data_IF_034861335321
#
_entry.id   IF_034861335321
#
_cell.length_a   1.000
_cell.length_b   1.000
_cell.length_c   1.000
_cell.angle_alpha   90.00
_cell.angle_beta   90.00
_cell.angle_gamma   90.00
#
_symmetry.space_group_name_H-M   'P 1'
#
loop_
_entity.id
_entity.type
_entity.pdbx_description
1 polymer ?
#
# COMPACT_ATOMS: atom_id res chain seq x y z
N UNK A 1 -19.66 25.76 27.18
CA UNK A 1 -19.32 25.71 28.51
C UNK A 1 -18.40 24.40 28.74
N UNK A 2 -17.38 24.52 29.27
CA UNK A 2 -16.60 22.81 29.84
C UNK A 2 -16.66 22.70 31.05
N UNK A 3 -17.93 22.75 31.31
CA UNK A 3 -18.72 22.09 32.99
C UNK A 3 -18.70 20.10 33.20
N UNK A 4 -17.78 20.03 32.34
CA UNK A 4 -17.64 17.98 31.99
C UNK A 4 -19.15 17.78 31.35
N UNK A 5 -20.19 18.29 31.11
CA UNK A 5 -21.37 17.80 30.70
C UNK A 5 -21.81 17.82 29.42
N UNK A 6 -22.58 16.77 28.70
CA UNK A 6 -23.19 17.28 27.91
C UNK A 6 -24.61 17.11 27.57
N UNK A 7 -25.23 18.70 26.88
CA UNK A 7 -26.68 18.86 27.02
C UNK A 7 -26.65 18.03 26.18
N UNK A 8 -28.66 18.16 25.74
CA UNK A 8 -29.01 17.54 24.50
C UNK A 8 -28.27 18.16 23.19
N UNK A 9 -28.20 19.54 23.28
CA UNK A 9 -27.98 20.24 21.99
C UNK A 9 -26.48 19.73 21.36
N UNK A 10 -25.72 19.51 22.59
CA UNK A 10 -24.27 19.02 22.62
C UNK A 10 -24.30 17.46 22.02
N UNK A 11 -24.58 17.00 23.11
CA UNK A 11 -25.10 15.24 22.28
C UNK A 11 -25.09 15.27 20.63
N UNK A 12 -26.35 16.28 20.38
CA UNK A 12 -26.90 16.08 19.09
C UNK A 12 -25.79 16.44 18.24
N UNK A 13 -25.40 17.74 18.67
CA UNK A 13 -24.16 18.12 17.41
C UNK A 13 -23.35 17.04 17.61
N UNK A 14 -22.90 16.01 18.19
CA UNK A 14 -21.78 15.30 17.86
C UNK A 14 -22.30 14.09 17.59
N UNK A 15 -23.45 13.39 18.22
CA UNK A 15 -23.65 12.30 17.95
C UNK A 15 -24.56 11.95 16.55
N UNK A 16 -25.35 13.02 16.08
CA UNK A 16 -26.09 13.22 14.44
C UNK A 16 -25.02 13.00 13.87
N UNK A 17 -25.08 11.61 13.16
CA UNK A 17 -24.81 10.65 11.81
C UNK A 17 -25.69 10.79 11.00
N UNK A 18 -26.89 10.71 11.18
CA UNK A 18 -28.01 11.22 10.27
C UNK A 18 -29.32 9.61 10.05
N UNK A 19 -28.43 8.47 11.06
CA UNK A 19 -28.89 7.51 10.74
C UNK A 19 -30.29 7.19 11.62
N UNK A 20 -29.91 8.11 13.07
CA UNK A 20 -30.94 8.05 14.04
C UNK A 20 -31.73 9.52 13.50
N UNK A 21 -32.74 9.13 13.52
CA UNK A 21 -33.57 11.09 13.70
C UNK A 21 -33.73 11.58 14.72
N UNK A 22 -34.07 12.68 14.72
CA UNK A 22 -33.96 13.93 15.97
C UNK A 22 -34.56 12.58 17.16
N UNK A 23 -35.76 12.60 17.07
CA UNK A 23 -36.63 11.86 17.82
C UNK A 23 -35.88 10.00 18.84
N UNK A 24 -35.07 9.52 17.90
CA UNK A 24 -34.84 8.22 18.03
C UNK A 24 -33.47 8.95 18.88
N UNK A 25 -33.00 10.19 18.38
CA UNK A 25 -31.81 10.61 19.22
C UNK A 25 -31.94 11.04 20.42
N UNK A 26 -33.08 11.74 20.80
CA UNK A 26 -33.87 11.88 21.92
C UNK A 26 -34.06 10.86 22.90
N UNK A 27 -34.27 9.88 22.79
CA UNK A 27 -34.57 8.42 23.53
C UNK A 27 -33.32 8.04 23.88
N UNK A 28 -32.21 8.35 22.86
CA UNK A 28 -31.13 7.39 22.83
C UNK A 28 -30.30 8.32 24.12
N UNK A 29 -30.31 9.79 24.36
CA UNK A 29 -30.06 10.61 25.15
C UNK A 29 -30.44 10.44 26.29
N UNK A 30 -31.25 9.85 26.78
CA UNK A 30 -32.58 9.78 27.91
C UNK A 30 -32.07 8.61 28.32
N UNK A 31 -31.99 7.18 27.61
CA UNK A 31 -31.76 5.90 27.82
C UNK A 31 -30.22 6.15 28.28
N UNK A 32 -29.50 6.82 28.28
CA UNK A 32 -27.76 6.75 28.58
C UNK A 32 -28.26 8.09 30.04
N UNK A 33 -28.61 8.55 29.94
CA UNK A 33 -29.05 9.97 31.37
C UNK A 33 -29.81 9.09 32.71
N UNK A 34 -28.51 7.97 32.82
CA UNK A 34 -30.10 7.27 33.79
C UNK A 34 -30.16 8.12 35.54
N UNK A 35 -29.17 9.40 35.72
CA UNK A 35 -29.27 10.37 36.73
C UNK A 35 -31.34 10.69 36.22
N UNK A 36 -31.43 11.13 35.23
CA UNK A 36 -32.33 11.97 34.53
C UNK A 36 -32.16 13.41 35.22
N UNK A 37 -30.50 14.08 34.69
CA UNK A 37 -30.16 14.98 34.83
C UNK A 37 -30.33 15.95 34.08
N UNK A 38 -30.99 15.67 32.50
CA UNK A 38 -31.43 16.49 31.36
C UNK A 38 -29.70 16.90 31.34
N UNK A 39 -28.42 16.44 31.39
CA UNK A 39 -27.00 16.29 30.87
C UNK A 39 -26.17 15.14 31.24
N UNK A 40 -25.18 14.90 30.43
CA UNK A 40 -24.95 13.29 30.20
C UNK A 40 -23.28 13.51 31.01
N UNK A 41 -22.86 12.85 31.59
CA UNK A 41 -21.53 13.31 31.94
C UNK A 41 -20.30 12.07 31.35
N UNK A 42 -19.73 12.40 31.25
CA UNK A 42 -18.29 10.92 31.23
C UNK A 42 -18.84 9.59 31.17
N UNK A 43 -19.40 9.67 32.38
CA UNK A 43 -19.37 8.23 33.21
C UNK A 43 -20.71 7.29 32.75
N UNK A 44 -21.60 8.05 32.61
CA UNK A 44 -22.68 7.73 32.77
C UNK A 44 -22.31 7.09 30.63
N UNK A 45 -22.02 7.65 29.80
CA UNK A 45 -21.53 7.78 28.51
C UNK A 45 -20.49 6.67 28.39
N UNK A 46 -19.67 6.27 29.22
CA UNK A 46 -18.28 5.22 29.16
C UNK A 46 -19.52 3.86 29.63
N UNK A 47 -20.07 3.74 30.89
CA UNK A 47 -20.79 2.76 31.32
C UNK A 47 -21.63 2.43 30.56
N UNK A 48 -22.75 3.17 29.51
CA UNK A 48 -23.57 2.78 28.08
C UNK A 48 -22.74 2.56 27.42
N UNK A 49 -21.56 3.21 26.82
CA UNK A 49 -21.03 2.31 25.01
C UNK A 49 -19.92 0.91 25.45
N UNK A 50 -19.82 0.91 26.88
CA UNK A 50 -18.90 -0.30 27.33
C UNK A 50 -19.45 -1.46 26.96
N UNK A 51 -21.18 -1.15 27.26
CA UNK A 51 -21.88 -1.95 27.22
C UNK A 51 -22.27 -2.81 25.47
N UNK A 52 -21.87 -1.93 24.63
CA UNK A 52 -22.22 -1.54 23.66
C UNK A 52 -21.05 -1.89 22.27
N UNK A 53 -19.72 -2.15 22.58
CA UNK A 53 -18.67 -2.13 21.49
C UNK A 53 -18.63 -3.38 21.21
N UNK A 54 -19.00 -4.21 21.48
CA UNK A 54 -19.13 -5.27 21.01
C UNK A 54 -17.98 -6.10 20.34
N UNK A 55 -17.65 -6.57 19.12
CA UNK A 55 -16.29 -7.14 18.17
C UNK A 55 -15.42 -5.54 18.85
N UNK A 56 -15.88 -4.71 18.97
CA UNK A 56 -14.65 -3.31 19.18
C UNK A 56 -13.88 -3.32 20.59
N UNK A 57 -14.37 -4.16 21.69
CA UNK A 57 -13.96 -4.02 22.68
C UNK A 57 -12.45 -4.50 22.80
N UNK A 58 -12.31 -5.77 21.56
CA UNK A 58 -11.14 -6.41 21.28
C UNK A 58 -9.90 -5.63 20.43
N UNK A 59 -10.53 -4.65 19.78
CA UNK A 59 -9.64 -3.93 18.98
C UNK A 59 -9.24 -2.69 20.30
N UNK A 60 -9.70 -1.96 20.82
CA UNK A 60 -9.70 -0.74 21.89
C UNK A 60 -8.77 -1.87 22.67
N UNK A 61 -9.23 -3.02 23.28
CA UNK A 61 -7.91 -3.64 23.92
C UNK A 61 -6.80 -3.78 22.96
N UNK A 62 -6.27 -4.11 22.22
CA UNK A 62 -5.12 -4.67 20.86
C UNK A 62 -4.80 -3.27 20.72
N UNK A 63 -5.73 -2.12 20.64
CA UNK A 63 -4.53 -0.67 20.40
C UNK A 63 -4.33 -0.14 21.62
N UNK A 64 -4.46 -0.61 23.45
CA UNK A 64 -3.59 -0.35 24.16
C UNK A 64 -2.85 -0.73 24.35
N UNK A 65 -3.06 -2.02 24.31
CA UNK A 65 -1.71 -3.04 24.63
C UNK A 65 -0.57 -2.86 23.89
N UNK A 66 -0.68 -2.03 22.56
CA UNK A 66 -0.15 -1.57 21.28
C UNK A 66 0.18 -0.26 22.16
N UNK A 67 -0.30 0.53 22.02
CA UNK A 67 0.26 1.76 22.96
C UNK A 67 1.05 1.76 23.71
N UNK A 68 1.24 1.04 25.33
CA UNK A 68 1.96 0.59 25.72
C UNK A 68 3.25 -0.51 25.88
N UNK A 69 3.14 -1.41 24.30
CA UNK A 69 4.30 -1.82 24.34
C UNK A 69 5.17 -1.02 23.49
N UNK A 70 4.63 0.30 22.47
CA UNK A 70 5.66 1.22 22.28
C UNK A 70 5.87 1.95 23.21
N UNK A 71 4.89 2.49 23.90
CA UNK A 71 5.88 3.37 25.55
C UNK A 71 7.27 2.71 25.87
N UNK A 72 6.81 1.31 26.14
CA UNK A 72 7.68 0.68 26.99
C UNK A 72 9.49 0.55 26.06
N UNK A 73 8.74 0.32 24.92
CA UNK A 73 9.89 0.17 23.62
C UNK A 73 10.51 1.61 23.75
N UNK A 74 10.06 2.72 23.46
CA UNK A 74 10.44 4.13 23.60
C UNK A 74 11.33 4.36 25.15
N UNK A 75 10.69 3.66 26.12
CA UNK A 75 11.90 4.05 27.25
C UNK A 75 12.48 3.98 27.65
N UNK A 76 12.65 2.27 27.05
CA UNK A 76 14.00 1.60 26.77
C UNK A 76 14.99 2.16 25.87
N UNK A 77 14.57 2.42 24.63
CA UNK A 77 15.37 3.20 24.36
C UNK A 77 16.15 4.28 24.16
N UNK A 78 15.10 5.05 24.68
CA UNK A 78 15.85 6.44 25.38
C UNK A 78 16.69 6.61 26.38
N UNK A 79 16.76 5.24 27.27
CA UNK A 79 17.92 5.47 28.20
C UNK A 79 19.44 4.92 27.60
N UNK A 80 19.47 4.75 26.94
CA UNK A 80 20.86 4.38 26.44
C UNK A 80 21.40 5.14 24.90
N UNK A 81 20.34 6.05 24.46
CA UNK A 81 20.57 6.51 22.96
C UNK A 81 21.50 7.17 22.89
N UNK A 82 21.73 8.09 23.79
CA UNK A 82 22.68 9.42 24.11
C UNK A 82 24.19 8.72 23.90
N UNK A 83 24.64 7.34 24.59
CA UNK A 83 25.74 6.72 24.70
C UNK A 83 25.88 5.42 23.77
N UNK A 84 24.75 5.25 22.78
CA UNK A 84 24.55 4.35 22.32
C UNK A 84 25.88 4.55 20.77
N UNK A 85 26.47 3.26 19.88
CA UNK A 85 26.92 3.97 18.71
C UNK A 85 25.82 4.82 17.57
N UNK A 86 26.68 4.76 17.04
CA UNK A 86 25.73 6.14 15.74
C UNK A 86 24.89 4.85 14.95
N UNK A 87 25.21 3.22 15.09
CA UNK A 87 24.27 2.57 14.08
C UNK A 87 22.94 2.23 15.02
N UNK A 88 23.39 1.94 16.19
CA UNK A 88 22.82 1.80 16.99
C UNK A 88 21.17 3.32 17.24
N UNK A 89 21.80 4.14 17.46
CA UNK A 89 20.98 5.30 17.35
C UNK A 89 20.40 5.33 15.84
N UNK A 90 21.00 4.88 14.67
CA UNK A 90 20.32 4.85 13.51
C UNK A 90 19.48 4.08 13.45
N UNK A 91 19.29 3.20 14.17
CA UNK A 91 18.79 1.80 14.24
C UNK A 91 17.30 2.22 14.59
N UNK A 92 17.10 2.57 16.25
CA UNK A 92 16.59 3.21 16.60
C UNK A 92 15.66 4.61 16.07
N UNK A 93 16.01 5.16 15.18
CA UNK A 93 15.52 6.63 14.40
C UNK A 93 14.65 5.30 13.64
N UNK A 94 15.12 4.68 12.92
CA UNK A 94 14.83 4.27 11.57
C UNK A 94 13.36 2.76 12.25
N UNK A 95 13.61 2.72 13.51
CA UNK A 95 12.28 1.50 14.03
C UNK A 95 11.34 1.78 14.54
N UNK A 96 11.47 3.64 15.06
CA UNK A 96 10.33 4.45 15.13
C UNK A 96 9.58 5.07 14.52
N UNK A 97 10.09 5.38 13.43
CA UNK A 97 9.86 6.21 11.77
C UNK A 97 8.46 4.86 11.32
N UNK A 98 9.66 3.52 11.42
CA UNK A 98 8.56 2.75 10.81
C UNK A 98 7.39 1.88 11.58
N UNK A 99 7.37 2.02 12.79
CA UNK A 99 6.13 1.83 13.61
C UNK A 99 5.00 3.02 13.50
N UNK A 100 5.74 4.52 12.79
CA UNK A 100 4.69 5.17 13.15
C UNK A 100 3.90 5.16 11.35
N UNK A 101 4.97 4.86 10.09
CA UNK A 101 4.33 4.26 8.82
C UNK A 101 3.42 2.80 9.01
N UNK A 102 3.63 2.29 9.56
CA UNK A 102 2.66 1.26 9.99
C UNK A 102 1.13 1.65 10.50
N UNK A 103 1.37 2.29 11.79
CA UNK A 103 0.01 3.27 13.05
C UNK A 103 -0.44 4.06 11.37
N UNK A 104 0.10 4.25 10.22
CA UNK A 104 -0.49 5.66 9.17
C UNK A 104 -0.98 4.35 8.53
N UNK A 105 -0.77 3.68 7.84
CA UNK A 105 -1.22 2.72 7.10
C UNK A 105 -2.70 1.93 7.98
N UNK A 106 -2.40 1.63 8.95
CA UNK A 106 -3.72 0.86 9.64
C UNK A 106 -5.13 2.07 9.78
N UNK A 107 -4.65 3.37 10.02
CA UNK A 107 -5.64 4.34 10.22
C UNK A 107 -6.00 4.82 8.63
N UNK A 108 -5.03 4.96 7.78
CA UNK A 108 -6.24 4.97 6.26
C UNK A 108 -7.02 4.20 6.21
N UNK A 109 -6.82 2.71 6.60
CA UNK A 109 -7.79 1.32 6.60
C UNK A 109 -8.86 1.90 6.81
N UNK A 110 -8.71 2.07 8.23
CA UNK A 110 -9.68 2.59 9.40
C UNK A 110 -10.46 3.40 9.13
N UNK A 111 -10.03 4.76 7.85
CA UNK A 111 -10.69 5.81 7.59
C UNK A 111 -11.60 5.12 6.34
N UNK A 112 -11.45 4.62 5.69
CA UNK A 112 -11.82 3.71 4.65
C UNK A 112 -12.59 2.96 5.00
N UNK A 113 -12.75 2.23 6.14
CA UNK A 113 -13.76 1.36 6.34
C UNK A 113 -14.91 2.50 6.67
N UNK A 114 -14.33 3.61 7.69
CA UNK A 114 -15.66 4.45 7.87
C UNK A 114 -16.25 5.38 7.03
N UNK A 115 -16.03 5.53 5.88
CA UNK A 115 -16.33 5.98 4.68
C UNK A 115 -17.30 5.37 4.28
N UNK A 116 -17.00 4.05 4.38
CA UNK A 116 -17.77 2.81 3.50
C UNK A 116 -18.79 2.71 4.38
N UNK A 117 -19.06 2.49 5.65
CA UNK A 117 -19.67 2.59 6.41
C UNK A 117 -20.60 3.41 6.20
N UNK A 118 -20.86 5.09 5.63
CA UNK A 118 -21.40 5.99 5.83
C UNK A 118 -21.84 6.07 4.83
N UNK A 119 -21.13 6.05 3.81
CA UNK A 119 -22.04 5.59 2.16
C UNK A 119 -22.74 4.77 1.96
N UNK A 120 -22.82 3.38 2.99
CA UNK A 120 -23.68 2.33 2.59
C UNK A 120 -25.29 3.04 3.13
N UNK A 121 -24.72 3.29 3.99
CA UNK A 121 -26.10 4.21 5.40
C UNK A 121 -26.70 5.05 4.18
N UNK A 122 -26.10 5.76 3.52
CA UNK A 122 -26.36 6.88 2.55
C UNK A 122 -27.57 6.42 1.15
N UNK A 123 -26.93 5.12 0.79
CA UNK A 123 -27.75 4.55 -0.26
C UNK A 123 -28.93 3.57 0.09
N UNK A 124 -28.70 3.09 1.19
CA UNK A 124 -30.11 3.02 2.06
C UNK A 124 -31.25 3.38 1.73
N UNK A 125 -30.75 4.91 2.34
CA UNK A 125 -31.98 6.27 2.19
C UNK A 125 -32.60 6.33 0.71
N UNK A 126 -31.68 6.55 0.23
CA UNK A 126 -31.78 6.45 -1.55
C UNK A 126 -32.67 5.03 -2.50
N UNK A 127 -32.56 4.48 -1.62
CA UNK A 127 -33.25 2.92 -2.25
C UNK A 127 -34.52 3.16 -1.83
N UNK A 128 -35.35 3.71 -2.38
CA UNK A 128 -37.33 3.36 -2.78
C UNK A 128 -37.05 4.39 -4.15
N UNK A 129 -36.53 4.04 -5.41
CA UNK A 129 -37.20 4.46 -6.38
C UNK A 129 -36.52 3.32 -7.25
N UNK A 130 -37.45 2.27 -7.67
CA UNK A 130 -37.76 1.52 -9.00
C UNK A 130 -37.07 1.83 -10.72
N UNK A 131 -35.94 1.43 -10.93
CA UNK A 131 -34.98 1.90 -11.92
C UNK A 131 -36.55 1.18 -13.63
N UNK A 132 -37.46 2.01 -13.81
CA UNK A 132 -38.23 1.93 -14.96
C UNK A 132 -37.21 2.12 -16.27
N UNK A 133 -37.07 1.26 -16.66
CA UNK A 133 -35.91 0.34 -17.79
C UNK A 133 -36.23 1.33 -18.89
N UNK A 134 -34.91 2.49 -19.12
CA UNK A 134 -34.65 3.18 -20.40
C UNK A 134 -33.82 2.70 -21.27
N UNK A 135 -34.36 1.99 -21.92
CA UNK A 135 -33.17 1.47 -23.25
C UNK A 135 -32.57 2.62 -24.34
N UNK A 136 -31.62 3.06 -24.38
CA UNK A 136 -30.81 3.74 -25.05
C UNK A 136 -30.27 3.29 -26.28
N UNK A 137 -31.07 3.04 -27.23
CA UNK A 137 -30.03 2.83 -28.67
C UNK A 137 -29.80 4.20 -29.16
N UNK A 138 -28.24 3.98 -29.54
CA UNK A 138 -27.58 5.21 -30.27
C UNK A 138 -27.53 4.20 -31.56
N UNK A 139 -27.33 4.80 -32.83
CA UNK A 139 -27.26 4.51 -34.34
C UNK A 139 -25.92 4.30 -34.63
N UNK A 140 -24.84 3.42 -35.75
CA UNK A 140 -23.63 3.41 -36.16
C UNK A 140 -23.72 4.61 -37.08
N UNK A 141 -22.53 5.09 -37.18
CA UNK A 141 -21.84 5.26 -38.30
C UNK A 141 -20.57 4.60 -38.54
N UNK A 142 -20.49 3.66 -39.80
CA UNK A 142 -18.85 3.32 -40.95
C UNK A 142 -18.23 4.40 -40.95
N UNK A 143 -16.85 3.81 -41.58
CA UNK A 143 -16.33 4.83 -42.14
C UNK A 143 -15.08 3.24 -42.22
N UNK A 144 -14.98 2.74 -44.03
CA UNK A 144 -14.45 1.76 -43.80
C UNK A 144 -13.59 2.53 -45.56
N UNK A 145 -12.30 1.95 -45.34
CA UNK A 145 -11.51 2.27 -46.57
C UNK A 145 -9.86 2.57 -46.54
N UNK A 146 -8.55 1.41 -46.59
CA UNK A 146 -8.79 1.00 -47.65
C UNK A 146 -7.38 -0.09 -47.14
N UNK A 147 -7.18 -1.48 -47.28
CA UNK A 147 -6.10 -1.99 -47.51
C UNK A 147 -4.82 -1.41 -48.37
N UNK A 148 -3.66 -1.67 -47.95
CA UNK A 148 -2.46 -2.45 -48.47
C UNK A 148 -1.46 -3.01 -47.72
N UNK A 149 -0.90 -4.11 -48.33
CA UNK A 149 -0.18 -5.50 -47.57
C UNK A 149 1.16 -4.74 -48.62
N UNK A 150 2.03 -4.46 -48.17
CA UNK A 150 3.70 -5.19 -48.45
C UNK A 150 4.66 -5.49 -47.82
N UNK A 151 5.15 -6.77 -47.25
CA UNK A 151 6.18 -7.47 -46.76
C UNK A 151 7.42 -6.75 -47.42
N UNK A 152 8.56 -6.85 -46.45
CA UNK A 152 9.39 -6.77 -47.28
C UNK A 152 10.84 -7.07 -46.06
N UNK A 153 11.64 -7.75 -45.55
CA UNK A 153 12.93 -7.41 -45.25
C UNK A 153 13.84 -7.72 -46.73
N UNK A 154 14.99 -7.17 -46.36
CA UNK A 154 16.20 -7.74 -45.66
C UNK A 154 17.39 -6.42 -46.27
N UNK A 155 18.32 -7.05 -45.20
CA UNK A 155 19.91 -6.20 -45.66
C UNK A 155 20.60 -5.75 -44.52
N UNK A 156 21.45 -6.37 -43.51
CA UNK A 156 22.76 -5.99 -43.34
C UNK A 156 23.81 -5.77 -44.15
N UNK A 157 24.92 -4.68 -44.24
CA UNK A 157 25.87 -5.16 -44.00
C UNK A 157 27.00 -4.33 -43.08
N UNK A 158 28.01 -5.31 -42.78
CA UNK A 158 29.10 -5.60 -42.19
C UNK A 158 30.33 -4.62 -42.70
N UNK A 159 30.70 -4.02 -41.45
CA UNK A 159 32.45 -4.54 -40.99
C UNK A 159 33.10 -3.04 -40.64
N UNK A 160 33.96 -3.42 -39.45
CA UNK A 160 35.21 -2.95 -38.57
C UNK A 160 35.53 -1.69 -38.41
N UNK A 161 36.26 -1.38 -37.30
CA UNK A 161 37.67 -1.42 -36.88
C UNK A 161 37.36 -1.42 -35.14
N UNK A 162 38.72 -1.67 -34.74
CA UNK A 162 39.07 -1.38 -32.91
C UNK A 162 39.14 -2.22 -32.53
N UNK A 163 39.97 -3.39 -32.55
CA UNK A 163 40.72 -4.17 -31.58
C UNK A 163 41.87 -3.46 -31.13
N UNK A 164 41.73 -2.99 -29.36
CA UNK A 164 42.39 -2.41 -29.00
C UNK A 164 41.87 -1.80 -27.20
N UNK A 165 40.28 -1.77 -27.03
CA UNK A 165 40.03 -0.94 -25.55
C UNK A 165 39.84 -2.18 -24.66
N UNK A 166 39.11 -3.21 -25.11
CA UNK A 166 38.76 -4.25 -24.17
C UNK A 166 40.01 -5.05 -22.94
N UNK A 167 41.08 -5.08 -24.03
CA UNK A 167 42.61 -5.55 -22.75
C UNK A 167 42.97 -4.52 -21.66
N UNK A 168 42.75 -3.15 -22.25
CA UNK A 168 42.96 -1.89 -21.26
C UNK A 168 42.27 -1.66 -20.01
N UNK A 169 40.43 -2.04 -20.47
CA UNK A 169 39.45 -1.86 -19.54
C UNK A 169 39.56 -2.84 -18.33
N UNK A 170 40.14 -4.61 -19.06
CA UNK A 170 40.44 -5.53 -18.26
C UNK A 170 41.76 -5.33 -17.37
N UNK A 171 42.81 -5.09 -17.47
CA UNK A 171 43.92 -4.39 -16.62
C UNK A 171 44.01 -3.57 -15.76
N UNK A 172 43.08 -2.67 -16.33
CA UNK A 172 42.41 -1.39 -15.24
C UNK A 172 41.42 -1.91 -14.10
N UNK A 173 40.51 -3.07 -14.36
CA UNK A 173 39.84 -3.66 -13.46
C UNK A 173 40.81 -4.75 -12.12
N UNK A 174 41.91 -5.57 -13.16
CA UNK A 174 42.73 -6.33 -12.84
C UNK A 174 43.67 -5.26 -11.14
N UNK A 175 44.36 -4.37 -11.69
CA UNK A 175 44.83 -3.26 -11.09
C UNK A 175 44.16 -2.58 -10.12
N UNK A 176 42.85 -2.39 -10.32
CA UNK A 176 41.80 -2.06 -9.36
C UNK A 176 41.86 -3.14 -7.89
N UNK A 177 41.61 -4.26 -8.70
CA UNK A 177 41.27 -5.25 -7.33
C UNK A 177 42.56 -6.07 -6.71
N UNK A 178 43.79 -5.70 -7.34
CA UNK A 178 44.85 -5.89 -6.85
C UNK A 178 45.34 -4.88 -5.38
N UNK A 179 44.76 -3.76 -5.58
CA UNK A 179 44.62 -2.42 -5.09
C UNK A 179 43.95 -2.33 -4.03
N UNK A 180 42.34 -3.08 -3.70
CA UNK A 180 41.67 -3.40 -2.72
C UNK A 180 42.18 -4.45 -2.02
N UNK A 181 42.66 -5.53 -2.18
CA UNK A 181 43.93 -6.81 -1.78
C UNK A 181 44.85 -6.20 -1.11
N UNK A 182 45.61 -5.51 -0.97
CA UNK A 182 46.64 -4.96 -0.91
C UNK A 182 46.45 -4.04 0.35
N UNK A 183 44.83 -3.09 0.33
CA UNK A 183 44.22 -2.42 1.53
C UNK A 183 43.59 -3.14 2.19
N UNK A 184 42.96 -4.66 2.32
CA UNK A 184 43.14 -5.11 3.15
C UNK A 184 43.66 -5.96 3.85
N UNK A 185 44.87 -6.51 3.08
CA UNK A 185 46.36 -7.05 4.12
C UNK A 185 46.45 -6.09 4.79
N UNK A 186 46.42 -4.98 4.61
CA UNK A 186 47.36 -3.93 5.38
C UNK A 186 46.36 -3.41 7.01
N UNK A 187 45.05 -4.19 7.09
CA UNK A 187 43.95 -3.70 8.18
C UNK A 187 43.97 -2.10 8.91
N UNK A 188 44.20 -1.52 7.88
CA UNK A 188 43.63 -0.37 8.28
C UNK A 188 42.59 0.50 7.30
N UNK A 189 41.57 0.19 7.95
CA UNK A 189 40.17 0.11 7.34
C UNK A 189 39.52 1.67 7.91
N UNK A 190 40.10 2.74 7.41
CA UNK A 190 39.07 4.01 7.31
C UNK A 190 38.58 4.02 6.51
N UNK A 191 37.60 3.49 6.58
CA UNK A 191 36.44 4.03 5.19
C UNK A 191 35.63 5.46 5.43
N UNK A 192 36.34 6.33 4.49
CA UNK A 192 35.96 7.52 3.85
C UNK A 192 34.85 7.41 3.20
N UNK A 193 33.68 7.66 2.94
CA UNK A 193 33.06 7.79 2.22
C UNK A 193 33.55 8.04 0.56
N UNK A 194 33.75 6.77 -0.76
CA UNK A 194 34.12 7.14 -1.61
C UNK A 194 33.36 8.17 -2.03
N UNK A 195 33.80 8.92 -2.76
CA UNK A 195 33.66 10.32 -3.40
C UNK A 195 33.03 9.80 -4.84
N UNK A 196 32.17 9.35 -5.34
CA UNK A 196 31.61 8.61 -6.56
C UNK A 196 31.95 9.82 -7.40
N UNK A 197 32.93 9.91 -8.47
CA UNK A 197 33.57 10.69 -9.08
C UNK A 197 32.29 11.32 -10.23
N UNK A 198 31.94 12.17 -10.09
CA UNK A 198 30.69 12.86 -10.60
C UNK A 198 31.22 12.69 -12.58
N UNK A 199 30.91 11.81 -12.97
CA UNK A 199 30.65 11.57 -14.33
C UNK A 199 29.21 11.66 -14.47
N UNK A 200 29.24 12.75 -15.08
CA UNK A 200 28.14 13.88 -15.40
C UNK A 200 26.70 12.71 -15.65
N UNK A 201 25.52 13.23 -15.01
CA UNK A 201 24.06 12.88 -15.53
C UNK A 201 23.84 11.77 -16.93
N UNK A 202 23.66 10.33 -16.19
CA UNK A 202 22.41 9.46 -16.66
C UNK A 202 21.43 8.79 -15.13
N UNK A 203 20.28 9.34 -14.93
CA UNK A 203 19.08 9.01 -14.05
C UNK A 203 19.85 7.70 -13.72
N UNK A 204 20.56 6.83 -12.57
CA UNK A 204 20.62 5.52 -12.62
C UNK A 204 19.57 4.77 -12.66
N UNK A 205 18.56 3.84 -13.70
CA UNK A 205 17.43 3.20 -14.02
C UNK A 205 17.40 2.09 -12.49
N UNK A 206 16.15 2.33 -12.52
CA UNK A 206 16.18 1.33 -10.94
C UNK A 206 14.50 0.97 -11.11
N UNK A 207 14.60 -0.46 -10.99
CA UNK A 207 13.46 -1.16 -11.32
C UNK A 207 12.78 -1.31 -10.74
N UNK A 208 11.22 -1.18 -9.81
CA UNK A 208 10.86 -1.46 -8.94
C UNK A 208 10.03 -3.06 -8.91
N UNK A 209 10.32 -3.69 -8.02
CA UNK A 209 9.69 -4.82 -7.95
C UNK A 209 8.49 -4.78 -6.56
N UNK A 210 7.58 -5.41 -6.91
CA UNK A 210 6.60 -5.15 -5.93
C UNK A 210 5.97 -6.77 -5.78
N UNK A 211 5.84 -7.14 -4.35
CA UNK A 211 5.20 -8.75 -3.88
C UNK A 211 4.34 -8.38 -3.44
N UNK A 212 2.87 -8.75 -3.88
CA UNK A 212 1.79 -8.58 -3.05
C UNK A 212 1.28 -10.19 -3.04
N UNK A 213 1.31 -10.67 -1.27
CA UNK A 213 0.68 -11.67 -1.07
C UNK A 213 -0.72 -11.77 -0.32
N UNK A 214 -1.46 -12.70 -1.23
CA UNK A 214 -2.53 -12.31 -1.01
C UNK A 214 -3.88 -13.90 -0.23
N UNK A 215 -3.64 -13.65 1.11
CA UNK A 215 -4.70 -15.27 1.71
C UNK A 215 -5.88 -15.33 1.37
N UNK A 216 -6.65 -15.59 0.55
CA UNK A 216 -7.85 -16.11 0.15
C UNK A 216 -9.25 -16.91 0.83
N UNK A 217 -10.10 -16.57 0.73
CA UNK A 217 -11.07 -17.44 1.77
C UNK A 217 -11.24 -18.38 0.64
N UNK A 218 -11.37 -19.74 1.14
CA UNK A 218 -11.50 -20.88 0.31
C UNK A 218 -12.93 -20.97 -0.46
N UNK A 219 -13.90 -20.91 -0.51
CA UNK A 219 -15.20 -20.41 -0.97
C UNK A 219 -14.77 -19.33 -2.04
N UNK A 220 -13.99 -18.48 -1.97
CA UNK A 220 -13.84 -17.46 -3.06
C UNK A 220 -13.27 -17.26 -4.05
N UNK A 221 -12.65 -18.54 -3.43
CA UNK A 221 -10.80 -18.44 -4.71
C UNK A 221 -11.42 -17.79 -6.07
N UNK A 222 -12.36 -19.15 -7.02
CA UNK A 222 -13.00 -18.94 -7.91
C UNK A 222 -13.41 -17.44 -8.37
N UNK A 223 -14.00 -16.84 -7.43
CA UNK A 223 -14.11 -15.33 -8.03
C UNK A 223 -13.06 -14.07 -7.59
N UNK A 224 -12.40 -14.45 -6.70
CA UNK A 224 -10.84 -13.80 -6.79
C UNK A 224 -9.85 -14.24 -7.65
N UNK A 225 -9.94 -15.38 -8.38
CA UNK A 225 -9.32 -15.45 -9.67
C UNK A 225 -9.53 -14.78 -10.94
N UNK A 226 -10.96 -14.58 -10.84
CA UNK A 226 -11.50 -13.88 -11.90
C UNK A 226 -11.02 -12.52 -12.29
N UNK A 227 -11.65 -11.68 -10.63
CA UNK A 227 -10.78 -10.20 -10.33
C UNK A 227 -9.25 -10.31 -10.77
N UNK A 228 -8.34 -11.33 -9.95
CA UNK A 228 -6.79 -10.86 -10.41
C UNK A 228 -7.01 -11.26 -11.89
N UNK A 229 -7.20 -12.14 -12.68
CA UNK A 229 -7.11 -11.96 -13.66
C UNK A 229 -7.47 -10.60 -14.84
N UNK A 230 -8.60 -10.10 -14.17
CA UNK A 230 -9.25 -8.80 -14.92
C UNK A 230 -7.70 -7.57 -14.57
N UNK A 231 -7.38 -7.77 -12.99
CA UNK A 231 -6.67 -6.77 -12.46
C UNK A 231 -4.98 -7.07 -13.22
N UNK A 232 -4.52 -7.72 -13.54
CA UNK A 232 -3.24 -8.08 -14.06
C UNK A 232 -3.31 -7.57 -15.85
N UNK A 233 -4.61 -8.51 -16.23
CA UNK A 233 -4.98 -8.32 -17.81
C UNK A 233 -4.76 -6.23 -17.79
N UNK A 234 -5.60 -5.83 -17.18
CA UNK A 234 -5.09 -4.31 -17.05
C UNK A 234 -3.93 -3.80 -16.57
N UNK A 235 -3.30 -4.40 -15.81
CA UNK A 235 -1.81 -4.04 -15.14
C UNK A 235 -0.52 -4.64 -16.27
N UNK A 236 -0.63 -5.56 -16.93
CA UNK A 236 -0.11 -5.14 -18.22
C UNK A 236 -0.11 -4.74 -19.32
N UNK A 237 -1.33 -3.31 -19.52
CA UNK A 237 -1.15 -2.71 -20.57
C UNK A 237 -1.18 -1.65 -19.88
N UNK A 238 -0.57 -0.81 -18.88
CA UNK A 238 -0.25 0.22 -18.20
C UNK A 238 1.26 0.21 -18.81
N UNK A 239 1.48 1.90 -19.34
CA UNK A 239 2.82 2.38 -18.96
C UNK A 239 3.78 2.43 -17.61
N UNK A 240 4.57 1.70 -17.66
CA UNK A 240 5.61 1.56 -17.08
C UNK A 240 5.66 0.06 -16.35
N UNK A 241 4.44 -0.70 -16.51
CA UNK A 241 4.74 -2.11 -16.28
C UNK A 241 5.52 -2.81 -17.34
N UNK A 242 6.40 -3.42 -16.83
CA UNK A 242 7.36 -4.66 -17.11
C UNK A 242 6.88 -5.91 -17.03
N UNK A 243 6.55 -6.21 -16.19
CA UNK A 243 6.05 -7.44 -16.08
C UNK A 243 5.46 -7.92 -15.07
N UNK A 244 3.94 -9.40 -15.21
CA UNK A 244 3.69 -9.14 -14.00
C UNK A 244 3.47 -11.16 -14.07
N UNK A 245 3.93 -11.73 -12.38
CA UNK A 245 3.46 -13.19 -12.59
C UNK A 245 3.02 -13.21 -11.30
N UNK A 246 2.04 -14.32 -11.49
CA UNK A 246 1.54 -14.88 -10.36
C UNK A 246 2.11 -16.63 -9.72
N UNK A 247 2.39 -16.73 -8.30
CA UNK A 247 2.32 -18.15 -7.66
C UNK A 247 1.34 -18.13 -6.99
N UNK A 248 0.55 -19.55 -7.39
CA UNK A 248 -0.53 -20.09 -6.19
C UNK A 248 0.57 -21.02 -5.54
N UNK A 249 0.35 -20.41 -4.16
CA UNK A 249 0.79 -22.02 -3.32
C UNK A 249 -0.63 -22.71 -2.74
N UNK A 250 -0.14 -24.30 -3.12
CA UNK A 250 -1.14 -25.12 -3.04
C UNK A 250 -1.82 -25.19 -1.86
N UNK A 251 -0.81 -25.24 -0.81
CA UNK A 251 -1.16 -25.36 0.92
C UNK A 251 -2.33 -24.84 1.37
N UNK A 252 -2.42 -23.44 0.83
CA UNK A 252 -2.77 -22.62 1.89
C UNK A 252 -4.17 -21.25 1.29
N UNK A 253 -4.44 -21.83 0.25
CA UNK A 253 -5.19 -20.60 -0.81
C UNK A 253 -4.21 -19.53 -0.93
N UNK A 254 -3.13 -19.00 -0.80
CA UNK A 254 -1.82 -17.96 -0.88
C UNK A 254 -1.81 -17.31 -1.93
N UNK A 255 -1.82 -16.39 -2.66
CA UNK A 255 -1.55 -16.21 -4.13
C UNK A 255 -0.46 -15.35 -3.92
N UNK A 256 0.68 -15.09 -4.57
CA UNK A 256 1.62 -13.84 -4.62
C UNK A 256 1.63 -13.50 -6.01
N UNK A 257 1.35 -12.55 -6.15
CA UNK A 257 1.73 -11.57 -7.43
C UNK A 257 2.91 -11.06 -7.33
N UNK A 258 3.93 -11.09 -7.96
CA UNK A 258 4.64 -9.99 -8.72
C UNK A 258 5.08 -9.34 -10.13
N UNK A 259 5.01 -7.96 -9.19
CA UNK A 259 4.84 -6.77 -10.01
C UNK A 259 5.85 -6.02 -10.63
N UNK A 260 6.29 -5.52 -11.64
CA UNK A 260 7.66 -5.33 -12.00
C UNK A 260 7.67 -3.76 -13.07
N UNK A 261 7.54 -2.62 -12.16
CA UNK A 261 7.72 -1.51 -12.20
C UNK A 261 8.87 -0.36 -13.13
N UNK A 262 9.05 0.26 -14.07
CA UNK A 262 9.92 0.95 -14.48
C UNK A 262 10.79 1.89 -13.13
N UNK A 263 10.04 2.20 -12.59
CA UNK A 263 10.20 3.09 -11.58
C UNK A 263 9.17 3.47 -10.39
N UNK A 264 9.27 3.89 -9.05
CA UNK A 264 8.39 3.98 -8.21
C UNK A 264 7.84 4.80 -8.60
N UNK A 265 7.45 5.56 -9.74
CA UNK A 265 6.26 7.03 -9.99
C UNK A 265 5.05 6.23 -11.27
N UNK A 266 5.76 5.07 -11.81
CA UNK A 266 4.86 4.18 -12.66
C UNK A 266 4.11 3.45 -11.78
N UNK A 267 4.17 2.56 -10.74
CA UNK A 267 3.65 2.31 -9.77
C UNK A 267 2.57 3.29 -8.97
N UNK A 268 3.17 3.93 -8.46
CA UNK A 268 2.18 4.84 -7.91
C UNK A 268 1.06 5.37 -8.77
N UNK A 269 1.29 5.68 -9.57
CA UNK A 269 0.66 6.07 -10.65
C UNK A 269 -0.80 5.32 -11.09
N UNK A 270 0.01 3.97 -11.48
CA UNK A 270 -0.47 2.75 -11.28
C UNK A 270 -1.64 2.09 -10.14
N UNK A 271 -1.17 2.49 -8.69
CA UNK A 271 -1.78 2.57 -7.54
C UNK A 271 -3.20 3.34 -7.79
N UNK A 272 -2.96 4.60 -8.65
CA UNK A 272 -4.11 5.69 -8.62
C UNK A 272 -5.24 5.31 -9.60
N UNK A 273 -5.28 4.35 -10.29
CA UNK A 273 -5.73 3.90 -11.85
C UNK A 273 -7.65 3.10 -11.23
N UNK A 274 -8.32 3.35 -11.62
CA UNK A 274 -9.54 2.94 -11.05
C UNK A 274 -9.82 1.48 -11.31
N UNK A 275 -9.02 0.78 -11.92
CA UNK A 275 -8.93 -0.99 -12.07
C UNK A 275 -8.41 -1.51 -10.71
N UNK A 276 -7.29 -0.82 -10.49
CA UNK A 276 -6.31 -1.33 -9.05
C UNK A 276 -6.96 -0.48 -7.93
N UNK A 277 -7.50 0.19 -8.04
CA UNK A 277 -8.55 0.60 -6.45
C UNK A 277 -9.78 -0.31 -6.80
N UNK A 278 -10.00 -0.53 -7.54
CA UNK A 278 -11.34 -1.43 -7.77
C UNK A 278 -10.73 -3.25 -7.31
N UNK A 279 -9.50 -3.54 -7.93
CA UNK A 279 -9.28 -4.87 -7.47
C UNK A 279 -8.84 -4.75 -5.69
N UNK A 280 -8.42 -3.67 -5.23
CA UNK A 280 -8.46 -3.22 -3.97
C UNK A 280 -9.52 -3.61 -2.66
N UNK A 281 -10.21 -3.10 -3.69
CA UNK A 281 -12.07 -3.10 -2.93
C UNK A 281 -12.32 -4.56 -2.96
N UNK A 282 -12.55 -4.82 -3.72
CA UNK A 282 -12.77 -6.53 -4.29
C UNK A 282 -11.87 -7.10 -3.05
N UNK A 283 -10.59 -7.15 -2.81
CA UNK A 283 -9.88 -8.10 -1.66
C UNK A 283 -10.28 -8.23 -0.63
N UNK A 284 -11.64 -6.91 -0.15
CA UNK A 284 -12.14 -6.88 1.19
C UNK A 284 -13.15 -8.04 1.27
N UNK A 285 -13.55 -8.46 0.52
CA UNK A 285 -14.27 -9.62 0.17
C UNK A 285 -13.59 -10.83 -0.02
N UNK A 286 -12.70 -10.73 -0.12
CA UNK A 286 -11.99 -12.07 -0.86
C UNK A 286 -10.64 -12.83 0.33
N UNK A 287 -10.34 -11.75 0.68
CA UNK A 287 -9.05 -12.56 1.86
C UNK A 287 -9.50 -12.76 3.36
N UNK A 288 -8.52 -13.78 3.46
CA UNK A 288 -8.82 -13.82 4.72
C UNK A 288 -8.09 -13.18 6.33
N UNK A 289 -6.93 -12.14 5.32
CA UNK A 289 -5.91 -11.43 6.37
C UNK A 289 -5.71 -10.27 5.35
N UNK A 290 -5.73 -9.06 5.76
CA UNK A 290 -5.21 -7.99 4.82
C UNK A 290 -4.10 -8.75 3.99
N UNK A 291 -4.31 -7.81 2.83
CA UNK A 291 -2.71 -7.72 2.07
C UNK A 291 -1.52 -7.46 2.24
N UNK A 292 -0.31 -8.53 1.75
CA UNK A 292 1.24 -7.73 2.01
C UNK A 292 1.46 -7.92 1.04
N UNK A 293 2.40 -6.55 1.44
CA UNK A 293 2.91 -5.46 0.42
C UNK A 293 4.20 -5.24 0.77
N UNK A 294 5.06 -5.37 -0.30
CA UNK A 294 6.38 -5.77 -0.09
C UNK A 294 7.45 -5.28 -1.34
N UNK A 295 8.23 -3.92 -1.39
CA UNK A 295 8.53 -3.39 -2.31
C UNK A 295 10.28 -3.60 -2.33
N UNK A 296 10.86 -3.47 -3.44
CA UNK A 296 12.36 -3.43 -3.43
C UNK A 296 12.58 -2.30 -4.97
N UNK A 297 13.92 -2.30 -4.73
CA UNK A 297 14.35 -1.30 -5.62
C UNK A 297 15.59 -2.13 -6.19
N UNK A 298 15.96 -2.46 -7.71
CA UNK A 298 17.08 -3.47 -8.04
C UNK A 298 17.51 -2.31 -9.33
N UNK A 299 18.87 -2.00 -9.37
CA UNK A 299 19.59 -1.66 -10.19
C UNK A 299 19.27 -2.16 -11.83
N UNK A 300 18.77 -1.49 -12.76
CA UNK A 300 18.33 -1.40 -14.10
C UNK A 300 19.45 -2.11 -15.34
N UNK A 301 20.78 -2.58 -14.90
CA UNK A 301 21.70 -2.70 -15.53
C UNK A 301 22.00 -3.57 -15.01
N UNK A 302 20.90 -4.61 -14.73
CA UNK A 302 21.19 -5.95 -14.56
C UNK A 302 20.15 -6.72 -15.37
N UNK A 303 21.42 -7.33 -16.75
CA UNK A 303 20.34 -8.65 -17.83
C UNK A 303 19.96 -9.81 -17.12
N UNK A 304 19.39 -9.88 -16.32
CA UNK A 304 18.62 -11.25 -16.00
C UNK A 304 16.99 -10.83 -16.96
N UNK A 305 16.68 -11.82 -17.61
CA UNK A 305 15.47 -12.17 -18.68
C UNK A 305 15.40 -11.20 -20.01
N UNK A 306 16.47 -12.37 -20.73
CA UNK A 306 16.17 -12.71 -21.81
C UNK A 306 16.01 -14.27 -21.72
N UNK A 307 14.23 -14.03 -21.37
CA UNK A 307 13.36 -15.12 -21.17
C UNK A 307 12.36 -14.59 -21.23
N UNK A 308 11.10 -13.53 -21.85
CA UNK A 308 9.73 -13.39 -21.80
C UNK A 308 9.31 -12.66 -23.22
#
# INVERSE_FOLDING_TARGET
SDDGKLSFDEFKAYFADGVLSGEELHELFHMIDTQNTDNLDTEELCEYFSQHLGEYENVLSVLEALNLTILKAMDKTKKGYQEASNLEQFVTRFLLKETLNQLQSLQSSLECAMETTEEQTRQERQGTTKPEVVSVQWPGKRSARRLQKNSLLPNSPHFNTGWTEEDSQWMTQINRLQKLIDRLEKKDLKLEPFEEEVLEENAKSHIMIVQRQMSVIEEEIEEFRLALKQYVESASTQGGCLHVSIQKIPSDSRFIVYEFWENSNAWNSHLQMNYSKAFQRSNVDFLETPELITTMLVPGKYQFFTFF
#
